data_IF_008377494948
#
_entry.id   IF_008377494948
#
_cell.length_a   1.000
_cell.length_b   1.000
_cell.length_c   1.000
_cell.angle_alpha   90.00
_cell.angle_beta   90.00
_cell.angle_gamma   90.00
#
_symmetry.space_group_name_H-M   'P 1'
#
loop_
_entity.id
_entity.type
_entity.pdbx_description
1 polymer ?
#
# COMPACT_ATOMS: atom_id res chain seq x y z
N UNK A 1 41.16 -3.32 -23.74
CA UNK A 1 39.68 -2.07 -23.64
C UNK A 1 38.46 -2.56 -23.06
N UNK A 2 38.13 -1.80 -22.00
CA UNK A 2 37.04 -2.39 -20.90
C UNK A 2 36.03 -1.46 -21.79
N UNK A 3 34.61 -2.62 -22.26
CA UNK A 3 33.85 -2.26 -22.83
C UNK A 3 32.77 -1.95 -22.11
N UNK A 4 32.97 -0.23 -22.30
CA UNK A 4 32.00 0.75 -21.46
C UNK A 4 30.83 0.89 -22.60
N UNK A 5 29.50 0.11 -21.92
CA UNK A 5 28.50 -0.10 -22.50
C UNK A 5 27.48 1.17 -22.23
N UNK A 6 27.41 2.53 -22.91
CA UNK A 6 26.29 3.45 -22.09
C UNK A 6 25.23 3.25 -22.92
N UNK A 7 24.72 2.13 -23.66
CA UNK A 7 23.08 1.98 -23.81
C UNK A 7 23.08 1.08 -24.74
N UNK A 8 21.48 0.63 -24.72
CA UNK A 8 21.21 -0.29 -26.21
C UNK A 8 21.90 0.07 -27.69
N UNK A 9 22.13 1.22 -28.15
CA UNK A 9 22.62 1.53 -29.31
C UNK A 9 21.57 1.37 -29.99
N UNK A 10 21.68 1.02 -31.79
CA UNK A 10 20.87 0.95 -32.15
C UNK A 10 19.77 0.13 -32.28
N UNK A 11 19.67 -0.71 -30.90
CA UNK A 11 18.80 -1.61 -30.16
C UNK A 11 17.52 -0.68 -29.59
N UNK A 12 17.97 0.58 -29.65
CA UNK A 12 16.43 1.73 -28.15
C UNK A 12 15.66 1.45 -29.00
N UNK A 13 15.76 1.57 -30.42
CA UNK A 13 14.15 2.25 -31.32
C UNK A 13 13.50 0.63 -31.38
N UNK A 14 14.15 -0.35 -31.56
CA UNK A 14 13.21 -1.86 -31.70
C UNK A 14 12.50 -2.11 -30.55
N UNK A 15 13.52 -1.50 -28.98
CA UNK A 15 13.14 -2.00 -27.40
C UNK A 15 11.75 -1.16 -27.64
N UNK A 16 11.72 0.11 -27.90
CA UNK A 16 10.67 1.23 -27.99
C UNK A 16 9.74 0.34 -28.59
N UNK A 17 9.75 0.15 -30.14
CA UNK A 17 8.88 -0.13 -30.49
C UNK A 17 7.92 -1.39 -30.17
N UNK A 18 8.53 -2.89 -29.94
CA UNK A 18 8.12 -3.80 -28.84
C UNK A 18 7.48 -3.18 -27.94
N UNK A 19 7.95 -2.70 -26.54
CA UNK A 19 7.30 -2.24 -25.68
C UNK A 19 5.80 -1.67 -26.19
N UNK A 20 5.69 -0.72 -26.74
CA UNK A 20 4.76 0.10 -27.59
C UNK A 20 3.76 -0.75 -28.01
N UNK A 21 3.89 -2.25 -29.17
CA UNK A 21 3.33 -3.18 -29.62
C UNK A 21 2.67 -4.04 -28.27
N UNK A 22 3.84 -4.77 -27.21
CA UNK A 22 3.76 -5.20 -26.11
C UNK A 22 2.38 -4.94 -24.75
N UNK A 23 2.56 -3.75 -24.70
CA UNK A 23 2.29 -3.06 -23.52
C UNK A 23 0.84 -2.85 -23.35
N UNK A 24 0.33 -2.97 -24.50
CA UNK A 24 -1.13 -3.01 -24.72
C UNK A 24 -1.79 -4.34 -24.74
N UNK A 25 -1.13 -5.29 -25.27
CA UNK A 25 -1.35 -6.64 -25.63
C UNK A 25 -1.38 -7.48 -24.26
N UNK A 26 -0.56 -7.18 -23.54
CA UNK A 26 -0.48 -7.60 -22.26
C UNK A 26 -1.14 -6.66 -20.89
N UNK A 27 -1.66 -5.80 -21.08
CA UNK A 27 -2.87 -5.11 -20.31
C UNK A 27 -3.97 -5.96 -20.29
N UNK A 28 -4.41 -5.93 -21.62
CA UNK A 28 -5.52 -6.56 -22.44
C UNK A 28 -5.95 -8.21 -22.02
N UNK A 29 -3.99 -8.99 -22.24
CA UNK A 29 -4.41 -10.24 -21.61
C UNK A 29 -4.62 -10.31 -20.27
N UNK A 30 -3.97 -9.68 -19.43
CA UNK A 30 -3.92 -9.37 -17.92
C UNK A 30 -5.64 -9.27 -17.48
N UNK A 31 -6.11 -8.08 -18.19
CA UNK A 31 -7.57 -7.90 -18.01
C UNK A 31 -8.33 -9.11 -17.98
N UNK A 32 -7.99 -9.84 -19.26
CA UNK A 32 -9.21 -10.73 -19.74
C UNK A 32 -9.13 -12.43 -18.70
N UNK A 33 -7.76 -12.21 -18.60
CA UNK A 33 -7.11 -13.38 -17.38
C UNK A 33 -7.53 -13.33 -16.45
N UNK A 34 -7.54 -12.27 -15.37
CA UNK A 34 -7.55 -12.19 -13.75
C UNK A 34 -8.51 -11.06 -14.06
N UNK A 35 -8.93 -10.20 -14.31
CA UNK A 35 -9.87 -8.90 -14.64
C UNK A 35 -8.76 -7.81 -14.03
N UNK A 36 -7.38 -7.48 -14.11
CA UNK A 36 -6.87 -6.45 -13.91
C UNK A 36 -6.81 -5.47 -14.60
N UNK A 37 -7.51 -4.13 -14.04
CA UNK A 37 -7.70 -3.05 -14.68
C UNK A 37 -7.27 -1.60 -13.49
N UNK A 38 -7.17 -0.92 -13.99
CA UNK A 38 -6.34 0.69 -13.03
C UNK A 38 -7.45 0.63 -12.37
N UNK A 39 -8.79 0.72 -12.19
CA UNK A 39 -9.98 0.12 -11.49
C UNK A 39 -9.59 -0.25 -10.08
N UNK A 40 -9.43 -2.10 -10.71
CA UNK A 40 -8.96 -3.25 -9.62
C UNK A 40 -8.05 -2.97 -8.66
N UNK A 41 -6.75 -2.20 -9.58
CA UNK A 41 -5.67 -2.04 -8.45
C UNK A 41 -5.58 -0.58 -7.71
N UNK A 42 -6.55 0.45 -8.54
CA UNK A 42 -6.95 1.35 -6.79
C UNK A 42 -7.71 0.64 -5.65
N UNK A 43 -6.49 0.41 -4.72
CA UNK A 43 -7.23 -0.05 -3.45
C UNK A 43 -5.54 -0.77 -2.83
N UNK A 44 -6.10 -0.15 -1.29
CA UNK A 44 -5.74 0.07 -0.22
C UNK A 44 -4.38 -1.60 0.06
N UNK A 45 -5.69 -2.44 0.14
CA UNK A 45 -5.44 -3.72 0.87
C UNK A 45 -4.45 -5.10 -0.58
N UNK A 46 -4.42 -4.16 -1.76
CA UNK A 46 -3.86 -4.79 -2.62
C UNK A 46 -2.68 -4.41 -2.59
N UNK A 47 -2.38 -3.20 -2.13
CA UNK A 47 -0.98 -2.69 -1.99
C UNK A 47 0.06 -3.11 -1.19
N UNK A 48 -1.45 -3.37 0.14
CA UNK A 48 -0.43 -3.76 1.52
C UNK A 48 -0.18 -5.60 1.51
N UNK A 49 -1.14 -6.38 0.19
CA UNK A 49 -1.10 -7.54 0.19
C UNK A 49 0.39 -8.74 -0.15
N UNK A 50 0.68 -8.03 -0.59
CA UNK A 50 2.29 -8.59 -0.39
C UNK A 50 3.49 -8.39 0.94
N UNK A 51 2.59 -7.20 1.59
CA UNK A 51 3.56 -7.43 3.33
C UNK A 51 2.99 -8.15 4.23
N UNK A 52 1.50 -8.92 3.99
CA UNK A 52 0.71 -10.25 4.63
C UNK A 52 -0.46 -9.66 4.49
N UNK A 53 -0.56 -8.50 4.91
CA UNK A 53 -1.79 -7.05 5.42
C UNK A 53 -3.36 -7.53 4.25
N UNK A 54 -4.05 -8.37 5.17
CA UNK A 54 -5.83 -8.63 4.83
C UNK A 54 -7.10 -8.20 5.69
N UNK A 55 -8.02 -8.53 4.87
CA UNK A 55 -9.08 -8.12 5.62
C UNK A 55 -9.41 -8.91 7.06
N UNK A 56 -9.07 -10.20 6.96
CA UNK A 56 -9.05 -11.21 8.24
C UNK A 56 -8.31 -10.40 9.66
N UNK A 57 -6.85 -10.46 8.92
CA UNK A 57 -5.85 -10.11 10.03
C UNK A 57 -6.20 -8.30 10.37
N UNK A 58 -6.81 -7.62 9.86
CA UNK A 58 -7.66 -6.18 10.04
C UNK A 58 -8.59 -6.13 11.17
N UNK A 59 -9.31 -7.14 10.64
CA UNK A 59 -10.67 -7.10 11.69
C UNK A 59 -10.16 -8.26 12.85
N UNK A 60 -9.29 -8.87 12.95
CA UNK A 60 -8.77 -9.52 14.38
C UNK A 60 -8.25 -8.38 15.02
N UNK A 61 -7.55 -7.44 14.56
CA UNK A 61 -6.81 -6.11 15.40
C UNK A 61 -8.36 -5.21 15.61
N UNK A 62 -9.11 -4.98 15.03
CA UNK A 62 -10.08 -4.97 15.29
C UNK A 62 -10.59 -4.87 16.78
N UNK A 63 -11.02 -6.12 16.85
CA UNK A 63 -11.98 -6.99 17.80
C UNK A 63 -10.73 -7.35 18.83
N UNK A 64 -9.51 -6.93 18.78
CA UNK A 64 -8.64 -6.83 19.88
C UNK A 64 -8.51 -5.39 20.81
N UNK A 65 -8.84 -4.24 20.15
CA UNK A 65 -8.83 -3.20 20.07
C UNK A 65 -10.29 -2.50 20.93
N UNK A 66 -11.52 -3.43 20.12
CA UNK A 66 -13.48 -2.42 20.42
C UNK A 66 -13.91 -3.80 21.18
N UNK A 67 -13.65 -4.91 20.87
CA UNK A 67 -14.22 -6.28 21.79
C UNK A 67 -15.42 -6.48 21.25
N UNK A 68 -16.21 -5.76 19.85
CA UNK A 68 -17.44 -6.71 19.61
C UNK A 68 -17.55 -6.75 18.15
N UNK A 69 -17.73 -8.21 17.87
CA UNK A 69 -18.13 -8.86 17.32
C UNK A 69 -19.34 -9.03 16.50
N UNK A 70 -20.39 -8.03 16.64
CA UNK A 70 -21.31 -7.82 16.16
C UNK A 70 -21.57 -6.82 15.07
N UNK A 71 -20.77 -6.46 15.01
CA UNK A 71 -20.50 -5.12 13.92
C UNK A 71 -19.73 -5.75 12.69
N UNK A 72 -19.39 -7.29 12.67
CA UNK A 72 -18.72 -7.62 11.56
C UNK A 72 -18.32 -7.00 10.25
N UNK A 73 -20.00 -7.14 9.59
CA UNK A 73 -20.53 -7.05 8.27
C UNK A 73 -20.22 -5.59 8.00
N UNK A 74 -21.01 -4.63 9.19
CA UNK A 74 -20.85 -3.05 8.96
C UNK A 74 -18.91 -2.89 8.68
N UNK A 75 -18.07 -3.35 9.86
CA UNK A 75 -16.89 -3.38 9.61
C UNK A 75 -16.42 -3.67 8.10
N UNK A 76 -16.73 -4.61 7.40
CA UNK A 76 -16.44 -5.18 6.05
C UNK A 76 -16.72 -4.55 4.92
N UNK A 77 -18.39 -3.75 5.04
CA UNK A 77 -18.72 -2.55 4.27
C UNK A 77 -18.00 -1.71 4.73
N UNK A 78 -17.58 -0.85 5.66
CA UNK A 78 -16.69 0.41 6.03
C UNK A 78 -15.30 0.02 5.41
N UNK A 79 -14.57 -0.54 5.37
CA UNK A 79 -13.29 -1.22 5.05
C UNK A 79 -13.61 -1.26 3.68
N UNK A 80 -13.96 -1.63 2.95
CA UNK A 80 -14.61 -2.01 1.53
C UNK A 80 -14.73 -0.64 0.77
N UNK A 81 -15.67 0.34 1.83
CA UNK A 81 -15.74 2.04 1.31
C UNK A 81 -13.96 2.80 1.31
N UNK A 82 -13.38 2.13 2.86
CA UNK A 82 -12.37 2.73 3.04
C UNK A 82 -11.10 2.28 1.90
N UNK A 83 -10.88 1.27 1.60
CA UNK A 83 -10.04 0.67 0.50
C UNK A 83 -10.04 1.13 -0.58
N UNK A 84 -11.08 1.94 -1.36
CA UNK A 84 -11.05 2.75 -2.47
C UNK A 84 -11.15 4.17 -2.00
N UNK A 85 -10.72 4.68 -0.95
CA UNK A 85 -10.20 5.81 -0.82
C UNK A 85 -9.12 6.64 -1.78
N UNK A 86 -9.45 7.63 -1.97
CA UNK A 86 -8.30 8.21 -3.23
C UNK A 86 -7.24 8.69 -2.21
N UNK A 87 -7.22 9.30 -1.26
CA UNK A 87 -6.03 9.77 -0.72
C UNK A 87 -5.24 8.60 0.73
N UNK A 88 -6.33 7.69 1.25
CA UNK A 88 -5.92 6.35 1.45
C UNK A 88 -4.88 5.68 0.65
N UNK A 89 -5.78 5.28 -0.29
CA UNK A 89 -4.98 4.93 -1.72
C UNK A 89 -3.69 5.40 -2.27
N UNK A 90 -3.71 6.61 -1.98
CA UNK A 90 -2.08 7.33 -2.46
C UNK A 90 -0.99 7.30 -1.34
N UNK A 91 -1.60 7.98 -0.75
CA UNK A 91 -0.29 7.31 0.95
C UNK A 91 0.14 6.33 1.25
N UNK A 92 -0.88 5.29 1.01
CA UNK A 92 -0.88 3.86 1.10
C UNK A 92 0.41 3.10 0.11
N UNK A 93 0.30 3.69 -1.06
CA UNK A 93 1.04 3.86 -2.47
C UNK A 93 2.35 4.31 -1.49
N UNK A 94 2.66 5.31 -1.36
CA UNK A 94 4.01 6.24 -1.05
C UNK A 94 4.39 5.40 -0.15
N UNK A 95 3.64 4.81 1.50
CA UNK A 95 4.33 4.07 2.25
C UNK A 95 4.94 2.55 1.94
N UNK A 96 4.21 2.13 1.25
CA UNK A 96 4.42 0.89 0.34
C UNK A 96 5.84 1.09 -0.03
N UNK A 97 6.10 1.85 -1.08
CA UNK A 97 7.12 2.18 -1.84
C UNK A 97 8.47 2.60 -0.89
N UNK A 98 8.08 3.59 -0.15
CA UNK A 98 9.59 3.54 1.11
C UNK A 98 9.60 2.57 2.03
N UNK A 99 8.59 1.68 2.13
CA UNK A 99 9.40 0.36 2.79
C UNK A 99 9.92 -0.89 1.43
N UNK A 100 9.63 -0.33 0.42
CA UNK A 100 10.17 -1.17 -0.44
C UNK A 100 11.96 -0.64 -0.94
N UNK A 101 12.01 0.42 -0.54
CA UNK A 101 13.39 1.55 -0.91
C UNK A 101 14.37 0.83 0.55
N UNK A 102 13.41 0.80 1.79
CA UNK A 102 14.04 0.36 2.78
C UNK A 102 14.23 -1.42 2.98
N UNK A 103 13.48 -1.97 2.55
CA UNK A 103 13.92 -3.68 2.47
C UNK A 103 15.05 -3.74 1.40
N UNK A 104 15.37 -3.06 0.34
CA UNK A 104 16.28 -2.63 -0.98
C UNK A 104 17.67 -2.06 -0.81
N UNK A 105 17.83 -1.48 1.06
CA UNK A 105 18.62 -1.13 1.44
C UNK A 105 19.10 0.20 0.83
N UNK A 106 18.01 0.86 0.11
CA UNK A 106 18.45 2.28 -0.75
C UNK A 106 17.92 3.59 0.38
N UNK A 107 17.22 3.09 1.39
CA UNK A 107 17.27 4.11 2.48
C UNK A 107 17.85 3.57 3.96
N UNK A 108 18.50 4.75 4.92
CA UNK A 108 18.56 4.17 6.04
C UNK A 108 17.13 3.59 7.34
N UNK A 109 18.02 3.10 8.29
CA UNK A 109 16.32 3.34 9.17
C UNK A 109 15.80 4.12 9.80
N UNK A 110 16.72 5.66 10.05
CA UNK A 110 16.85 6.53 10.19
C UNK A 110 15.58 7.71 9.59
N UNK A 111 16.04 7.40 8.02
CA UNK A 111 15.36 8.03 7.31
C UNK A 111 14.41 7.56 7.28
N UNK A 112 13.74 5.93 6.86
CA UNK A 112 12.72 5.47 6.89
C UNK A 112 11.60 5.38 7.81
N UNK A 113 12.30 5.06 9.38
CA UNK A 113 11.07 5.91 10.45
C UNK A 113 10.89 7.75 10.91
N UNK A 114 11.61 8.52 9.92
CA UNK A 114 11.38 9.26 9.73
C UNK A 114 9.67 9.47 9.08
N UNK A 115 10.34 9.30 7.75
CA UNK A 115 9.54 9.70 6.74
C UNK A 115 8.47 8.69 6.76
N UNK A 116 8.15 7.43 7.22
CA UNK A 116 7.01 6.55 7.82
C UNK A 116 6.48 7.40 8.66
N UNK A 117 6.79 8.17 9.90
CA UNK A 117 5.84 8.85 10.60
C UNK A 117 5.34 10.10 10.26
N UNK A 118 6.15 10.42 9.38
CA UNK A 118 5.22 11.88 8.49
C UNK A 118 4.08 11.32 8.31
N UNK A 119 4.07 9.93 7.18
CA UNK A 119 3.40 9.64 6.58
C UNK A 119 1.79 9.38 6.88
N UNK A 120 2.13 8.20 8.26
CA UNK A 120 1.26 7.87 9.29
C UNK A 120 0.45 9.28 9.82
N UNK A 121 1.31 10.72 9.85
CA UNK A 121 0.66 11.80 10.80
C UNK A 121 -0.35 12.70 9.53
N UNK A 122 0.29 12.62 8.10
CA UNK A 122 -0.78 12.80 7.15
C UNK A 122 -1.80 12.42 7.23
N UNK A 123 -2.04 10.95 7.27
CA UNK A 123 -2.89 10.13 7.19
C UNK A 123 -4.02 10.74 8.49
N UNK A 124 -3.41 10.44 9.88
CA UNK A 124 -4.15 10.60 10.80
C UNK A 124 -4.96 11.73 11.16
N UNK A 125 -4.46 12.52 10.38
CA UNK A 125 -4.55 14.46 10.71
C UNK A 125 -5.93 14.14 9.65
N UNK A 126 -5.89 13.72 8.36
CA UNK A 126 -6.99 13.90 6.96
C UNK A 126 -8.26 13.29 7.93
N UNK A 127 -7.93 12.02 8.49
CA UNK A 127 -8.87 11.02 9.34
C UNK A 127 -9.74 11.07 10.16
N UNK A 128 -8.61 12.61 10.90
CA UNK A 128 -8.91 12.75 12.75
C UNK A 128 -9.09 11.82 13.42
N UNK A 129 -8.06 11.08 13.40
CA UNK A 129 -7.98 9.63 14.57
C UNK A 129 -6.67 10.14 15.21
N UNK A 130 -6.50 9.64 16.21
CA UNK A 130 -5.03 9.37 17.11
C UNK A 130 -4.42 8.91 16.18
N UNK A 131 -2.81 9.96 16.36
CA UNK A 131 -1.78 9.29 16.05
C UNK A 131 -1.05 8.23 16.39
N UNK A 132 -0.70 7.63 15.20
CA UNK A 132 -0.22 6.57 15.68
C UNK A 132 1.44 6.25 14.80
N UNK A 133 2.16 5.70 15.85
CA UNK A 133 3.59 6.05 15.17
C UNK A 133 4.50 4.87 14.93
N UNK A 134 5.35 4.55 14.44
CA UNK A 134 6.28 3.33 14.27
C UNK A 134 7.04 2.97 15.44
N UNK A 135 6.55 1.81 16.21
CA UNK A 135 7.52 1.17 17.36
C UNK A 135 8.15 0.65 17.50
N UNK A 136 9.48 0.94 16.30
CA UNK A 136 10.58 0.30 15.95
C UNK A 136 11.11 -0.23 14.75
N UNK A 137 11.72 -0.75 14.27
CA UNK A 137 12.88 -0.19 13.02
C UNK A 137 12.41 -1.74 12.56
N UNK A 138 12.11 -2.67 12.53
CA UNK A 138 11.45 -3.72 11.56
C UNK A 138 10.42 -3.94 10.84
N UNK A 139 10.78 -3.99 10.05
CA UNK A 139 9.67 -4.24 8.75
C UNK A 139 8.18 -3.96 9.45
N UNK A 140 8.53 -5.27 10.19
CA UNK A 140 6.69 -5.67 11.39
C UNK A 140 6.22 -4.33 11.62
N UNK A 141 7.08 -3.88 12.40
CA UNK A 141 7.18 -2.66 13.26
C UNK A 141 6.04 -1.50 12.13
N UNK A 142 6.68 -1.06 10.85
CA UNK A 142 5.96 -0.37 10.06
C UNK A 142 4.67 -0.89 10.01
N UNK A 143 4.14 -2.13 9.15
CA UNK A 143 3.33 -2.87 8.70
C UNK A 143 2.55 -2.77 9.91
N UNK A 144 2.76 -3.11 10.86
CA UNK A 144 1.61 -3.37 12.72
C UNK A 144 1.22 -1.65 12.61
N UNK A 145 2.10 -0.08 12.54
CA UNK A 145 1.86 0.75 12.51
C UNK A 145 0.65 1.24 11.56
N UNK A 146 0.89 0.63 10.60
CA UNK A 146 0.10 0.96 9.06
C UNK A 146 -1.33 0.25 9.31
N UNK A 147 -1.48 -0.78 9.90
CA UNK A 147 -2.50 -1.42 10.12
C UNK A 147 -3.84 -0.88 11.20
N UNK A 148 -2.87 -0.48 12.26
CA UNK A 148 -3.48 0.39 13.28
C UNK A 148 -4.22 1.50 13.05
N UNK A 149 -3.48 2.27 12.10
CA UNK A 149 -4.54 3.26 11.59
C UNK A 149 -4.98 2.90 10.67
N UNK A 150 -5.40 1.74 9.93
CA UNK A 150 -6.57 1.74 9.21
C UNK A 150 -7.68 1.10 10.29
N UNK A 151 -7.02 0.32 11.04
CA UNK A 151 -8.07 -0.21 12.38
C UNK A 151 -8.79 1.09 13.08
N UNK A 152 -8.15 1.86 13.19
CA UNK A 152 -8.38 3.50 13.93
C UNK A 152 -9.32 4.00 12.96
N UNK A 153 -9.24 4.38 11.63
CA UNK A 153 -10.39 4.70 10.61
C UNK A 153 -11.54 4.53 10.95
N UNK A 154 -11.52 2.56 10.46
CA UNK A 154 -12.51 2.40 10.80
C UNK A 154 -13.62 2.21 12.06
N UNK A 155 -12.84 2.18 13.57
CA UNK A 155 -13.58 2.11 14.35
C UNK A 155 -14.01 3.70 14.91
N UNK A 156 -13.48 4.76 13.89
CA UNK A 156 -14.05 5.97 14.00
C UNK A 156 -15.20 6.03 12.88
N UNK A 157 -14.99 5.74 12.13
CA UNK A 157 -16.07 5.59 10.96
C UNK A 157 -17.62 4.71 11.52
N UNK A 158 -17.36 3.36 12.49
CA UNK A 158 -18.28 2.61 12.75
C UNK A 158 -19.01 3.90 14.18
N UNK A 159 -18.62 4.31 14.74
CA UNK A 159 -18.48 5.23 15.50
C UNK A 159 -19.68 6.70 15.92
N UNK A 160 -19.65 7.10 14.51
CA UNK A 160 -19.91 8.21 14.26
C UNK A 160 -21.73 7.66 13.67
#
# INVERSE_FOLDING_TARGET
SELYFEGAGKHSKLGELIGRAVKPAVKEALFRQTGLSPQMQHSVLRRLKRFGVNEDILWQKYLAGNGNNDVKLQFTECLSQLDRDQQLVTYTSLYVHLLDQFLWELLSEEETVQAGNELLALVTGKFGVPLTVIGGSKLQDYIQAWEKLIVQIVAKELNN
#
